data_IF_153836310599
#
_entry.id   IF_153836310599
#
_cell.length_a   1.000
_cell.length_b   1.000
_cell.length_c   1.000
_cell.angle_alpha   90.00
_cell.angle_beta   90.00
_cell.angle_gamma   90.00
#
_symmetry.space_group_name_H-M   'P 1'
#
loop_
_entity.id
_entity.type
_entity.pdbx_description
1 polymer ?
#
# COMPACT_ATOMS: atom_id res chain seq x y z
N UNK A 1 13.65 35.42 -13.05
CA UNK A 1 13.53 33.27 -12.81
C UNK A 1 14.30 33.03 -12.93
N UNK A 2 15.06 32.32 -12.15
CA UNK A 2 16.36 30.98 -12.58
C UNK A 2 16.02 29.76 -13.07
N UNK A 3 15.71 29.67 -14.22
CA UNK A 3 15.31 27.93 -14.05
C UNK A 3 16.91 26.84 -13.59
N UNK A 4 16.18 26.72 -12.19
CA UNK A 4 16.79 25.97 -11.65
C UNK A 4 17.16 24.41 -12.55
N UNK A 5 17.68 23.88 -13.75
CA UNK A 5 18.14 23.11 -14.17
C UNK A 5 18.00 21.32 -13.07
N UNK A 6 17.46 20.96 -12.95
CA UNK A 6 16.82 19.84 -12.15
C UNK A 6 18.17 18.51 -12.52
N UNK A 7 19.41 18.40 -12.04
CA UNK A 7 19.86 16.95 -12.29
C UNK A 7 19.44 16.43 -11.84
N UNK A 8 18.55 15.27 -12.59
CA UNK A 8 18.30 13.73 -12.08
C UNK A 8 19.33 13.19 -11.99
N UNK A 9 19.72 12.81 -10.59
CA UNK A 9 20.75 11.41 -10.25
C UNK A 9 19.75 10.36 -10.38
N UNK A 10 19.95 9.36 -11.27
CA UNK A 10 19.24 7.87 -10.88
C UNK A 10 20.53 7.22 -10.17
N UNK A 11 20.30 7.02 -8.95
CA UNK A 11 20.72 6.05 -8.37
C UNK A 11 20.40 4.32 -8.36
N UNK A 12 20.70 3.55 -9.38
CA UNK A 12 20.01 2.16 -8.92
C UNK A 12 20.61 1.71 -7.96
N UNK A 13 19.40 1.18 -6.88
CA UNK A 13 19.40 -0.25 -5.61
C UNK A 13 19.13 -1.02 -5.83
N UNK A 14 19.78 -1.95 -5.92
CA UNK A 14 19.15 -3.26 -6.50
C UNK A 14 18.82 -3.98 -4.77
N UNK A 15 17.58 -3.84 -4.92
CA UNK A 15 16.26 -4.71 -3.67
C UNK A 15 16.29 -5.83 -4.41
N UNK A 16 15.75 -7.27 -3.97
CA UNK A 16 15.33 -8.07 -4.40
C UNK A 16 13.84 -7.92 -4.87
N UNK A 17 13.00 -8.78 -5.92
CA UNK A 17 11.63 -8.46 -6.18
C UNK A 17 10.97 -8.86 -4.72
N UNK A 18 9.94 -7.75 -4.53
CA UNK A 18 9.54 -8.39 -2.89
C UNK A 18 7.95 -7.62 -3.87
N UNK A 19 7.41 -8.77 -3.48
CA UNK A 19 5.86 -8.98 -3.22
C UNK A 19 5.47 -8.39 -2.05
N UNK A 20 4.91 -7.05 -1.46
CA UNK A 20 4.48 -6.92 -0.34
C UNK A 20 3.24 -7.77 0.40
N UNK A 21 2.67 -7.70 1.45
CA UNK A 21 2.16 -8.58 2.19
C UNK A 21 1.33 -7.59 3.50
N UNK A 22 -0.01 -7.20 2.60
CA UNK A 22 -0.79 -6.09 3.45
C UNK A 22 -2.27 -7.04 4.48
N UNK A 23 -1.79 -6.97 5.75
CA UNK A 23 -2.72 -7.38 6.33
C UNK A 23 -4.26 -6.79 6.13
N UNK A 24 -5.37 -7.33 5.83
CA UNK A 24 -6.20 -6.52 5.29
C UNK A 24 -7.47 -7.21 6.16
N UNK A 25 -7.09 -8.58 6.76
CA UNK A 25 -8.11 -8.51 8.26
C UNK A 25 -7.24 -9.28 9.63
N UNK A 26 -7.46 -9.17 10.32
CA UNK A 26 -6.98 -9.58 11.53
C UNK A 26 -7.89 -10.15 12.74
N UNK A 27 -7.93 -11.02 13.31
CA UNK A 27 -8.44 -11.67 14.58
C UNK A 27 -9.45 -11.88 14.44
N UNK A 28 -10.13 -12.28 13.08
CA UNK A 28 -10.98 -12.46 12.31
C UNK A 28 -11.51 -14.18 12.39
N UNK A 29 -12.93 -14.34 12.83
CA UNK A 29 -13.81 -15.04 13.26
C UNK A 29 -14.17 -16.26 12.24
N UNK A 30 -14.47 -15.30 10.99
CA UNK A 30 -14.74 -15.94 9.45
C UNK A 30 -14.40 -14.75 8.67
N UNK A 31 -13.88 -15.08 7.43
CA UNK A 31 -13.76 -14.70 6.19
C UNK A 31 -14.21 -14.77 4.47
N UNK A 32 -14.29 -13.84 4.01
CA UNK A 32 -15.08 -14.10 2.55
C UNK A 32 -14.31 -14.14 1.66
N UNK A 33 -14.18 -14.74 0.98
CA UNK A 33 -13.11 -14.72 -0.29
C UNK A 33 -13.49 -15.11 -1.95
N UNK A 34 -13.00 -14.72 -2.70
CA UNK A 34 -13.67 -15.52 -3.95
C UNK A 34 -12.63 -14.69 -4.88
N UNK A 35 -12.58 -15.68 -6.40
CA UNK A 35 -11.82 -15.26 -7.29
C UNK A 35 -12.92 -14.65 -8.62
N UNK A 36 -12.34 -13.89 -9.07
CA UNK A 36 -13.46 -13.40 -10.55
C UNK A 36 -12.90 -13.97 -11.77
N UNK A 37 -12.12 -14.96 -11.73
CA UNK A 37 -11.78 -16.57 -12.74
C UNK A 37 -12.21 -17.46 -11.60
N UNK A 38 -11.48 -18.60 -12.77
CA UNK A 38 -11.75 -20.09 -11.54
C UNK A 38 -10.53 -19.60 -11.07
N UNK A 39 -10.44 -19.82 -9.67
CA UNK A 39 -9.44 -19.86 -8.52
C UNK A 39 -9.23 -21.54 -7.86
N UNK A 40 -7.98 -21.71 -7.05
CA UNK A 40 -7.31 -22.52 -6.34
C UNK A 40 -7.33 -22.12 -4.89
N UNK A 41 -7.75 -22.77 -3.94
CA UNK A 41 -6.94 -23.46 -2.59
C UNK A 41 -5.91 -24.28 -2.50
N UNK A 42 -4.65 -23.53 -2.05
CA UNK A 42 -3.60 -24.09 -2.00
C UNK A 42 -3.14 -24.31 -0.47
N UNK A 43 -2.65 -25.38 -0.10
CA UNK A 43 -2.01 -25.30 1.02
C UNK A 43 -0.51 -25.12 1.14
N UNK A 44 -0.54 -23.84 1.83
CA UNK A 44 1.04 -22.90 1.68
C UNK A 44 1.93 -23.35 2.21
N UNK A 45 2.23 -24.76 3.03
CA UNK A 45 3.30 -25.52 3.58
C UNK A 45 3.61 -26.71 2.60
N UNK A 46 2.44 -27.18 1.72
CA UNK A 46 2.80 -28.28 0.88
C UNK A 46 2.60 -28.11 -0.59
N UNK A 47 2.42 -26.84 -0.68
CA UNK A 47 2.06 -26.70 -1.99
C UNK A 47 0.97 -27.16 -2.87
N UNK A 48 0.15 -27.83 -2.53
CA UNK A 48 -0.67 -28.36 -2.60
C UNK A 48 -1.92 -28.36 -2.88
N UNK A 49 -2.68 -28.09 -4.03
CA UNK A 49 -4.02 -27.88 -4.40
C UNK A 49 -5.10 -28.24 -3.47
N UNK A 50 -5.90 -28.26 -2.70
CA UNK A 50 -7.15 -28.04 -1.87
C UNK A 50 -8.08 -28.32 -2.09
N UNK A 51 -8.56 -27.53 -2.71
CA UNK A 51 -9.79 -27.40 -3.55
C UNK A 51 -9.58 -26.28 -5.05
N UNK A 52 -10.64 -26.36 -5.93
CA UNK A 52 -10.82 -25.62 -6.70
C UNK A 52 -11.73 -24.36 -6.20
N UNK A 53 -11.97 -23.38 -7.20
CA UNK A 53 -12.87 -22.05 -7.02
C UNK A 53 -13.53 -21.91 -7.98
N UNK A 54 -15.25 -22.11 -8.21
CA UNK A 54 -15.56 -21.27 -9.87
C UNK A 54 -15.15 -19.73 -9.32
N UNK A 55 -15.31 -19.12 -10.84
CA UNK A 55 -15.33 -17.74 -10.93
C UNK A 55 -16.79 -17.07 -10.04
N UNK A 56 -16.32 -15.63 -9.80
CA UNK A 56 -17.20 -14.50 -9.59
C UNK A 56 -17.85 -15.42 -8.53
N UNK A 57 -17.53 -16.55 -7.77
CA UNK A 57 -18.68 -17.33 -6.40
C UNK A 57 -17.70 -17.14 -4.66
N UNK A 58 -18.84 -16.07 -4.01
CA UNK A 58 -18.17 -16.16 -2.58
C UNK A 58 -18.21 -17.32 -2.01
N UNK A 59 -17.05 -17.62 -1.15
CA UNK A 59 -16.55 -18.64 -0.08
C UNK A 59 -16.79 -18.20 1.24
N UNK A 60 -17.11 -18.71 2.09
CA UNK A 60 -16.77 -18.56 3.37
C UNK A 60 -15.64 -19.20 4.27
N UNK A 61 -15.09 -19.03 4.73
CA UNK A 61 -13.43 -19.89 5.59
C UNK A 61 -13.88 -19.27 6.51
N UNK A 62 -13.48 -20.05 7.97
CA UNK A 62 -13.68 -20.58 9.61
C UNK A 62 -12.89 -20.82 10.06
N UNK A 63 -12.60 -20.26 11.17
CA UNK A 63 -11.28 -21.65 11.69
C UNK A 63 -11.81 -23.08 12.09
N UNK A 64 -11.39 -24.30 12.38
CA UNK A 64 -11.66 -24.97 12.94
C UNK A 64 -10.68 -25.71 13.69
N UNK A 65 -10.71 -25.94 15.00
CA UNK A 65 -9.51 -26.28 15.85
C UNK A 65 -8.31 -25.42 14.82
N UNK A 66 -7.10 -26.30 14.77
CA UNK A 66 -6.23 -25.76 13.92
C UNK A 66 -6.00 -26.05 13.06
N UNK A 67 -6.83 -26.26 12.32
CA UNK A 67 -6.63 -26.22 10.58
C UNK A 67 -8.36 -25.40 10.64
N UNK A 68 -9.01 -24.94 9.07
CA UNK A 68 -9.67 -24.44 8.61
C UNK A 68 -10.57 -25.16 8.03
N UNK A 69 -11.79 -24.18 7.84
CA UNK A 69 -13.15 -25.34 7.05
C UNK A 69 -13.77 -24.02 6.03
N UNK A 70 -14.68 -24.22 4.78
CA UNK A 70 -14.75 -23.82 3.58
C UNK A 70 -16.13 -23.92 3.42
N UNK A 71 -17.19 -23.24 3.55
CA UNK A 71 -18.71 -23.50 2.55
C UNK A 71 -18.59 -23.14 1.45
N UNK A 72 -19.30 -24.29 1.16
CA UNK A 72 -19.70 -24.84 -0.39
C UNK A 72 -20.95 -25.52 -0.18
N UNK A 73 -22.05 -24.75 -1.05
CA UNK A 73 -22.83 -25.12 -1.42
C UNK A 73 -24.60 -25.26 0.20
N UNK A 74 -23.72 -24.48 0.90
CA UNK A 74 -24.46 -24.43 2.14
C UNK A 74 -23.92 -25.11 3.44
N UNK A 75 -23.24 -26.08 2.94
CA UNK A 75 -22.04 -26.82 4.04
C UNK A 75 -20.67 -26.57 4.68
N UNK A 76 -20.19 -27.03 5.33
CA UNK A 76 -18.96 -26.93 6.05
C UNK A 76 -17.93 -27.88 5.74
N UNK A 77 -16.98 -27.92 4.73
CA UNK A 77 -16.03 -28.56 4.26
C UNK A 77 -14.54 -28.20 5.28
N UNK A 78 -13.92 -29.32 5.75
CA UNK A 78 -12.19 -29.04 6.13
C UNK A 78 -11.92 -28.82 5.18
N UNK A 79 -10.69 -28.01 5.88
CA UNK A 79 -9.34 -27.69 4.94
C UNK A 79 -8.42 -28.56 5.99
N UNK A 80 -7.11 -29.13 5.56
CA UNK A 80 -6.98 -29.64 6.38
C UNK A 80 -5.10 -28.50 6.32
N UNK A 81 -5.08 -27.70 7.01
CA UNK A 81 -4.12 -26.93 6.80
C UNK A 81 -4.74 -25.83 7.91
N UNK A 82 -3.85 -25.19 8.34
CA UNK A 82 -3.97 -23.73 9.15
C UNK A 82 -3.41 -22.68 8.69
N UNK A 83 -2.46 -22.88 7.20
CA UNK A 83 -2.09 -21.89 6.12
C UNK A 83 -2.56 -22.12 5.13
N UNK A 84 -3.20 -21.11 4.28
CA UNK A 84 -3.73 -21.00 2.76
C UNK A 84 -3.64 -20.67 1.68
N UNK A 85 -3.48 -20.46 0.49
CA UNK A 85 -3.27 -19.36 -0.70
C UNK A 85 -4.51 -19.48 -1.45
N UNK A 86 -4.84 -18.87 -1.41
CA UNK A 86 -6.13 -18.28 -2.40
C UNK A 86 -5.44 -17.95 -3.74
N UNK A 87 -5.69 -17.90 -4.80
CA UNK A 87 -5.09 -17.50 -6.25
C UNK A 87 -6.27 -17.74 -7.15
N UNK A 88 -6.30 -16.68 -8.07
CA UNK A 88 -6.75 -17.10 -9.57
C UNK A 88 -5.91 -17.81 -10.53
N UNK A 89 -6.38 -18.92 -11.34
CA UNK A 89 -5.70 -19.99 -12.17
C UNK A 89 -5.13 -19.10 -13.26
N UNK A 90 -5.65 -17.48 -13.97
CA UNK A 90 -5.18 -16.77 -14.58
C UNK A 90 -5.17 -15.64 -14.00
N UNK A 91 -4.63 -14.28 -15.19
CA UNK A 91 -4.77 -13.20 -14.98
C UNK A 91 -6.28 -12.92 -13.74
N UNK A 92 -6.39 -12.58 -13.53
CA UNK A 92 -7.69 -12.05 -12.32
C UNK A 92 -7.39 -11.23 -11.06
N UNK A 93 -8.88 -11.30 -10.59
CA UNK A 93 -8.75 -10.09 -8.99
C UNK A 93 -9.33 -11.60 -8.44
N UNK A 94 -8.80 -11.19 -7.11
CA UNK A 94 -9.46 -11.99 -5.75
C UNK A 94 -10.03 -11.11 -4.96
N UNK A 95 -10.90 -11.59 -4.01
CA UNK A 95 -11.79 -10.86 -2.76
C UNK A 95 -11.70 -11.27 -2.06
N UNK A 96 -12.06 -10.07 -0.70
CA UNK A 96 -12.12 -9.93 0.37
C UNK A 96 -12.78 -9.04 1.03
N UNK A 97 -13.70 -8.60 2.14
CA UNK A 97 -14.49 -7.57 2.63
C UNK A 97 -15.15 -6.87 1.48
N UNK A 98 -15.73 -7.38 0.63
CA UNK A 98 -16.50 -6.71 -0.28
C UNK A 98 -15.73 -6.32 -1.20
N UNK A 99 -14.25 -6.56 -1.70
CA UNK A 99 -13.02 -5.53 -2.70
C UNK A 99 -12.59 -6.38 -3.10
N UNK A 100 -12.32 -5.85 -4.13
CA UNK A 100 -11.18 -6.78 -4.95
C UNK A 100 -9.66 -6.20 -4.77
N UNK A 101 -8.21 -7.15 -5.14
CA UNK A 101 -7.66 -7.12 -5.22
C UNK A 101 -6.67 -7.75 -5.98
N UNK A 102 -5.44 -7.07 -6.30
CA UNK A 102 -4.39 -7.95 -7.16
C UNK A 102 -3.60 -9.13 -6.08
N UNK A 103 -2.78 -9.85 -6.91
CA UNK A 103 -2.11 -10.56 -6.99
C UNK A 103 -2.88 -12.12 -6.09
N UNK A 104 -2.82 -12.20 -4.73
CA UNK A 104 -3.25 -13.38 -3.65
C UNK A 104 -3.62 -13.43 -2.82
N UNK A 105 -4.46 -13.82 -1.87
CA UNK A 105 -4.50 -13.61 -0.35
C UNK A 105 -3.71 -14.91 0.32
N UNK A 106 -3.43 -14.51 1.41
CA UNK A 106 -3.15 -15.91 2.17
C UNK A 106 -4.09 -15.78 3.67
N UNK A 107 -4.56 -17.03 4.07
CA UNK A 107 -4.60 -16.61 5.29
C UNK A 107 -4.62 -17.96 5.71
N UNK A 108 -4.30 -17.38 7.43
CA UNK A 108 -3.60 -17.91 8.78
C UNK A 108 -4.88 -18.25 9.57
N UNK A 109 -4.70 -19.57 9.71
CA UNK A 109 -5.71 -19.75 11.42
C UNK A 109 -4.22 -19.28 12.63
N UNK A 110 -4.60 -18.76 13.62
CA UNK A 110 -3.40 -18.82 14.42
C UNK A 110 -4.79 -18.76 15.86
N UNK A 111 -4.43 -19.90 16.62
CA UNK A 111 -5.44 -19.87 18.00
C UNK A 111 -7.07 -19.70 17.97
N UNK A 112 -7.49 -19.71 17.17
CA UNK A 112 -9.18 -19.59 16.42
C UNK A 112 -9.16 -18.67 15.92
N UNK A 113 -8.17 -17.89 14.98
CA UNK A 113 -8.71 -16.22 14.45
C UNK A 113 -7.94 -16.53 13.02
N UNK A 114 -8.65 -15.75 12.14
CA UNK A 114 -8.31 -15.84 10.60
C UNK A 114 -7.12 -14.28 10.67
N UNK A 115 -6.15 -14.69 9.90
CA UNK A 115 -5.21 -13.37 9.50
C UNK A 115 -5.62 -14.18 8.01
N UNK A 116 -6.04 -12.56 7.34
CA UNK A 116 -6.12 -12.65 6.31
C UNK A 116 -4.65 -11.36 5.51
N UNK A 117 -4.33 -12.11 4.74
CA UNK A 117 -3.22 -11.26 3.90
C UNK A 117 -2.99 -11.23 2.49
N UNK A 118 -3.28 -9.83 1.73
CA UNK A 118 -2.99 -9.94 0.56
C UNK A 118 -1.57 -9.66 0.11
N UNK A 119 -1.10 -10.62 -0.70
CA UNK A 119 0.42 -10.71 -1.07
C UNK A 119 0.41 -9.64 -2.99
N UNK A 120 0.76 -8.66 -2.93
CA UNK A 120 0.83 -8.10 -4.20
C UNK A 120 1.72 -7.38 -4.69
N UNK A 121 2.19 -7.34 -5.81
CA UNK A 121 3.52 -6.74 -5.94
C UNK A 121 3.26 -5.05 -5.77
N UNK A 122 4.57 -4.60 -5.78
CA UNK A 122 4.64 -2.92 -5.31
C UNK A 122 3.79 -2.25 -5.95
N UNK A 123 4.11 -2.11 -7.18
CA UNK A 123 3.19 -1.08 -8.06
C UNK A 123 1.38 -0.93 -7.92
N UNK A 124 1.18 -2.50 -8.01
CA UNK A 124 0.48 -2.57 -8.01
C UNK A 124 -0.49 -2.32 -6.37
N UNK A 125 0.03 -2.48 -5.27
CA UNK A 125 -0.38 -1.84 -4.47
C UNK A 125 -0.36 -0.14 -4.16
N UNK A 126 0.71 0.43 -4.98
CA UNK A 126 0.38 1.74 -5.12
C UNK A 126 -0.65 2.36 -5.70
N UNK A 127 -1.04 1.08 -6.73
CA UNK A 127 -2.19 1.74 -7.40
C UNK A 127 -3.79 1.92 -7.10
N UNK A 128 -3.72 0.61 -5.42
CA UNK A 128 -4.66 0.61 -4.23
C UNK A 128 -4.58 1.98 -3.58
N UNK A 129 -3.46 2.23 -3.26
CA UNK A 129 -3.16 3.07 -2.18
C UNK A 129 -3.34 5.01 -2.66
N UNK A 130 -3.08 5.50 -3.84
CA UNK A 130 -3.07 6.13 -3.80
C UNK A 130 -4.72 7.22 -4.14
N UNK A 131 -5.96 6.14 -4.72
CA UNK A 131 -6.83 6.22 -4.84
C UNK A 131 -7.71 6.73 -3.65
N UNK A 132 -7.15 5.63 -2.90
CA UNK A 132 -7.82 5.40 -1.29
C UNK A 132 -6.79 6.84 -0.71
N UNK A 133 -6.04 7.17 -0.67
CA UNK A 133 -5.31 7.88 0.44
C UNK A 133 -5.93 9.81 -0.50
N UNK A 134 -6.31 9.87 -1.64
CA UNK A 134 -5.85 11.20 -2.33
C UNK A 134 -7.60 11.21 -3.57
N UNK A 135 -8.32 12.29 -3.38
CA UNK A 135 -9.59 12.32 -4.65
C UNK A 135 -9.28 12.28 -5.55
N UNK A 136 -9.90 11.22 -6.77
CA UNK A 136 -8.91 11.01 -8.00
C UNK A 136 -9.27 12.23 -8.67
N UNK A 137 -10.59 13.16 -8.77
CA UNK A 137 -10.06 14.32 -9.09
C UNK A 137 -8.73 15.51 -8.95
N UNK A 138 -8.51 15.47 -7.92
CA UNK A 138 -7.08 16.04 -7.64
C UNK A 138 -6.14 16.14 -8.67
N UNK A 139 -5.23 16.93 -8.84
CA UNK A 139 -4.18 17.13 -10.16
C UNK A 139 -2.99 15.84 -9.86
N UNK A 140 -2.95 16.02 -11.39
CA UNK A 140 -1.97 14.56 -11.30
C UNK A 140 -0.67 14.34 -10.83
N UNK A 141 0.34 15.93 -11.01
CA UNK A 141 1.28 16.14 -9.99
C UNK A 141 1.69 15.58 -8.69
N UNK A 142 0.11 16.08 -7.91
CA UNK A 142 -0.56 15.85 -6.84
C UNK A 142 -0.67 14.39 -6.90
N UNK A 143 -0.91 12.85 -7.74
CA UNK A 143 -1.24 12.05 -7.47
C UNK A 143 0.16 11.00 -7.58
N UNK A 144 1.22 11.91 -8.45
CA UNK A 144 2.12 11.04 -8.74
C UNK A 144 3.47 11.61 -7.28
N UNK A 145 3.40 12.62 -6.74
CA UNK A 145 4.01 12.85 -5.35
C UNK A 145 3.36 11.60 -4.46
N UNK A 146 1.79 11.51 -4.49
CA UNK A 146 1.72 10.71 -3.41
C UNK A 146 2.18 9.08 -4.12
N UNK A 147 2.06 9.08 -5.33
CA UNK A 147 2.77 7.48 -5.58
C UNK A 147 4.34 7.55 -5.18
N UNK A 148 4.92 8.29 -5.41
CA UNK A 148 6.46 8.67 -5.25
C UNK A 148 6.72 8.10 -3.05
N UNK A 149 5.67 9.23 -2.38
CA UNK A 149 5.75 9.38 -0.86
C UNK A 149 5.47 7.94 -0.21
N UNK A 150 4.17 7.53 -1.22
CA UNK A 150 3.56 6.05 -1.07
C UNK A 150 4.74 4.77 -0.80
N UNK A 151 4.99 4.82 -2.16
CA UNK A 151 6.05 3.84 -2.18
C UNK A 151 7.40 3.86 -1.56
N UNK A 152 8.02 5.28 -1.54
CA UNK A 152 9.15 5.38 -0.31
C UNK A 152 8.50 4.49 1.42
N UNK A 153 7.60 5.18 1.54
CA UNK A 153 7.32 4.95 3.11
C UNK A 153 6.28 2.93 2.74
N UNK A 154 5.74 2.59 2.11
CA UNK A 154 5.78 0.92 1.92
C UNK A 154 7.41 0.38 2.07
N UNK A 155 7.93 0.66 1.29
CA UNK A 155 9.72 0.01 1.34
C UNK A 155 10.31 0.02 2.82
N UNK A 156 10.37 1.59 2.94
CA UNK A 156 11.30 2.03 4.06
C UNK A 156 10.65 1.39 5.51
N UNK A 157 8.90 0.45 5.21
CA UNK A 157 8.62 0.31 6.46
C UNK A 157 8.07 -1.86 6.65
N UNK A 158 8.90 -2.20 5.25
CA UNK A 158 9.14 -3.66 4.81
C UNK A 158 8.96 -4.16 6.56
N UNK A 159 8.41 -5.28 6.65
CA UNK A 159 8.72 -6.07 7.72
C UNK A 159 8.21 -5.67 9.01
N UNK A 160 7.92 -4.23 9.23
CA UNK A 160 7.43 -3.53 10.45
C UNK A 160 5.99 -4.37 11.16
N UNK A 161 5.24 -5.20 10.48
CA UNK A 161 4.34 -5.92 10.92
C UNK A 161 5.19 -7.37 10.93
N UNK A 162 6.24 -7.88 10.77
CA UNK A 162 6.75 -9.31 10.13
C UNK A 162 6.05 -10.37 11.74
N UNK A 163 5.78 -10.06 12.98
CA UNK A 163 5.57 -10.69 13.87
C UNK A 163 4.17 -11.12 13.63
N UNK A 164 2.99 -10.60 12.81
CA UNK A 164 2.08 -10.76 12.40
C UNK A 164 1.88 -11.62 11.30
N UNK A 165 2.89 -11.64 10.32
CA UNK A 165 3.10 -12.58 8.97
C UNK A 165 2.85 -11.52 7.68
N UNK A 166 2.44 -10.07 7.94
CA UNK A 166 2.94 -9.33 6.85
C UNK A 166 3.47 -8.05 7.24
N UNK A 167 3.66 -7.05 6.57
CA UNK A 167 4.58 -5.77 6.38
C UNK A 167 3.39 -4.72 6.75
N UNK A 168 2.52 -4.75 6.71
CA UNK A 168 2.01 -3.31 6.44
C UNK A 168 0.15 -3.36 6.91
N UNK A 169 -0.60 -2.67 7.70
CA UNK A 169 -2.23 -2.75 7.30
C UNK A 169 -2.87 -1.85 6.12
N UNK A 170 -3.66 -2.15 5.86
CA UNK A 170 -4.70 -1.49 4.93
C UNK A 170 -5.80 -0.35 5.38
N UNK A 171 -5.03 0.29 6.46
CA UNK A 171 -5.32 1.07 7.21
C UNK A 171 -4.73 2.38 7.67
N UNK A 172 -5.45 3.55 7.82
CA UNK A 172 -4.54 4.65 8.13
C UNK A 172 -3.30 4.89 9.31
N UNK A 173 -3.47 3.37 9.79
CA UNK A 173 -1.94 3.05 10.80
C UNK A 173 -0.98 2.71 10.06
N UNK A 174 -0.79 3.04 8.58
CA UNK A 174 -0.22 2.19 7.98
C UNK A 174 0.07 3.41 6.82
N UNK A 175 -1.09 2.95 5.80
CA UNK A 175 -1.54 3.26 4.00
C UNK A 175 -2.85 3.01 4.15
N UNK A 176 -3.94 3.69 3.80
CA UNK A 176 -5.32 3.55 3.10
C UNK A 176 -5.04 2.88 2.01
N UNK A 177 -5.50 1.43 2.12
CA UNK A 177 -5.35 0.53 1.01
C UNK A 177 -7.06 0.08 0.31
N UNK A 178 -6.93 0.31 -0.45
CA UNK A 178 -8.56 -0.04 -1.21
C UNK A 178 -8.43 -0.71 -1.96
N UNK A 179 -7.48 -1.96 -2.66
CA UNK A 179 -7.45 -2.71 -3.64
C UNK A 179 -7.82 -2.28 -5.15
N UNK A 180 -7.99 -3.28 -6.17
CA UNK A 180 -8.10 -3.13 -7.16
C UNK A 180 -9.43 -2.08 -7.63
N UNK A 181 -10.15 -2.60 -6.55
CA UNK A 181 -11.96 -1.52 -6.62
C UNK A 181 -11.56 -0.46 -6.16
N UNK A 182 -10.30 0.36 -5.81
CA UNK A 182 -10.37 2.06 -5.74
C UNK A 182 -9.87 2.20 -6.74
N UNK A 183 -9.43 1.95 -7.89
CA UNK A 183 -8.07 1.96 -8.76
C UNK A 183 -9.05 2.74 -9.80
N UNK A 184 -8.29 4.03 -10.42
CA UNK A 184 -8.84 4.48 -11.75
C UNK A 184 -8.09 4.96 -12.15
N UNK A 185 -8.35 5.09 -13.71
CA UNK A 185 -7.51 5.04 -14.89
C UNK A 185 -6.40 6.57 -14.56
N UNK A 186 -7.00 7.43 -14.07
CA UNK A 186 -6.02 8.65 -13.83
C UNK A 186 -4.86 8.42 -12.53
N UNK A 187 -5.60 8.23 -11.44
CA UNK A 187 -4.62 7.34 -10.44
C UNK A 187 -3.48 6.51 -10.79
N UNK A 188 -4.69 5.59 -11.63
CA UNK A 188 -3.20 4.42 -12.32
C UNK A 188 -1.77 4.89 -13.33
N UNK A 189 -2.54 6.05 -13.88
CA UNK A 189 -1.31 6.72 -14.49
C UNK A 189 -0.28 7.12 -14.11
N UNK A 190 -1.31 8.16 -12.81
CA UNK A 190 -0.04 8.68 -12.17
C UNK A 190 1.53 7.50 -11.40
N UNK A 191 1.29 6.25 -10.93
CA UNK A 191 1.44 5.69 -10.41
C UNK A 191 2.38 4.67 -11.60
N UNK A 192 2.13 4.45 -12.97
CA UNK A 192 2.52 3.84 -13.99
C UNK A 192 4.18 4.96 -14.34
N UNK A 193 3.74 6.48 -14.18
CA UNK A 193 4.50 7.43 -14.72
C UNK A 193 5.60 7.65 -13.58
N UNK A 194 5.63 7.04 -12.50
CA UNK A 194 6.48 7.45 -11.30
C UNK A 194 6.88 6.02 -10.96
N UNK A 195 6.87 5.10 -11.95
CA UNK A 195 7.23 3.51 -11.02
C UNK A 195 8.72 3.52 -10.81
N UNK A 196 8.86 2.98 -9.74
CA UNK A 196 10.46 2.33 -9.06
C UNK A 196 10.50 3.66 -8.32
N UNK A 197 10.60 4.64 -8.62
CA UNK A 197 10.59 6.03 -8.30
C UNK A 197 10.48 6.39 -6.83
N UNK A 198 11.49 6.60 -5.75
CA UNK A 198 11.35 6.74 -4.19
C UNK A 198 12.50 7.86 -3.97
N UNK A 199 11.99 8.24 -2.67
CA UNK A 199 12.91 9.10 -1.82
C UNK A 199 14.13 8.60 -1.06
N UNK A 200 15.06 9.46 -1.33
CA UNK A 200 16.01 8.56 -0.36
C UNK A 200 17.18 9.69 0.55
N UNK A 201 17.67 9.70 1.50
CA UNK A 201 18.38 10.57 2.18
C UNK A 201 20.23 9.63 2.57
N UNK A 202 20.96 9.74 2.35
CA UNK A 202 21.90 9.02 2.87
C UNK A 202 21.92 7.89 2.01
N UNK A 203 21.62 7.62 1.07
CA UNK A 203 21.29 6.24 -0.19
C UNK A 203 20.15 5.43 0.89
N UNK A 204 19.67 5.71 2.15
CA UNK A 204 18.60 4.90 2.86
C UNK A 204 17.23 5.18 1.61
N UNK A 205 16.15 4.86 1.58
CA UNK A 205 14.88 4.90 1.25
C UNK A 205 14.39 5.74 2.20
N UNK A 206 13.60 6.41 2.46
CA UNK A 206 13.09 7.57 3.39
C UNK A 206 11.75 6.83 3.96
N UNK A 207 11.43 6.96 4.95
CA UNK A 207 9.80 6.96 5.83
C UNK A 207 9.15 8.57 5.00
N UNK A 208 8.75 8.38 3.94
CA UNK A 208 8.14 9.85 3.61
C UNK A 208 6.35 9.25 3.97
N UNK A 209 6.24 10.51 5.22
CA UNK A 209 5.46 10.79 6.05
C UNK A 209 4.39 11.22 5.93
N UNK A 210 2.94 11.42 5.54
CA UNK A 210 1.74 12.35 4.73
C UNK A 210 0.64 12.41 5.70
N UNK A 211 0.18 13.08 5.57
CA UNK A 211 -1.34 13.21 6.61
C UNK A 211 -2.44 13.86 5.04
N UNK A 212 -3.43 13.85 5.79
CA UNK A 212 -4.80 14.20 4.56
C UNK A 212 -4.34 16.13 4.47
N UNK A 213 -4.15 16.80 5.80
CA UNK A 213 -3.66 18.45 6.18
C UNK A 213 -3.08 18.42 7.38
N UNK A 214 -2.63 19.74 7.22
CA UNK A 214 -1.67 20.16 8.64
C UNK A 214 -2.32 21.06 9.36
N UNK A 215 -2.99 21.90 8.84
CA UNK A 215 -3.50 23.24 9.38
C UNK A 215 -2.76 24.55 9.55
N UNK A 216 -2.12 24.22 7.91
CA UNK A 216 -1.74 25.57 7.54
C UNK A 216 0.18 25.19 7.73
N UNK A 217 0.68 24.30 9.22
CA UNK A 217 2.07 24.20 9.28
C UNK A 217 2.21 23.27 9.62
N UNK A 218 2.84 22.18 8.84
CA UNK A 218 3.54 21.00 9.50
C UNK A 218 4.42 21.17 10.39
N UNK A 219 5.03 19.90 11.18
CA UNK A 219 5.79 19.25 12.19
C UNK A 219 6.56 18.70 11.81
N UNK A 220 7.62 19.03 12.66
CA UNK A 220 8.76 18.07 12.92
C UNK A 220 8.39 16.84 13.68
N UNK A 221 9.39 15.99 13.47
CA UNK A 221 8.76 14.22 13.71
C UNK A 221 9.25 14.48 15.13
N UNK A 222 9.96 15.50 15.84
CA UNK A 222 10.29 14.96 17.36
C UNK A 222 9.64 15.65 18.35
N UNK A 223 8.63 17.00 17.57
CA UNK A 223 7.45 16.88 18.34
C UNK A 223 6.26 16.61 18.30
N UNK A 224 6.12 15.43 17.33
CA UNK A 224 4.76 14.42 17.03
C UNK A 224 5.55 12.95 17.91
N UNK A 225 6.56 12.85 18.09
CA UNK A 225 6.54 11.09 17.90
C UNK A 225 7.95 11.14 18.91
N UNK A 226 9.15 11.99 19.17
CA UNK A 226 10.07 12.46 20.04
C UNK A 226 11.43 11.74 19.14
N UNK A 227 11.29 11.51 18.35
CA UNK A 227 12.13 11.20 17.06
C UNK A 227 12.61 12.36 16.33
N UNK A 228 13.88 12.56 15.68
CA UNK A 228 14.14 13.41 14.77
C UNK A 228 14.67 12.95 13.24
N UNK A 229 13.54 13.01 12.10
CA UNK A 229 14.11 13.14 10.76
C UNK A 229 14.46 13.63 10.20
N UNK A 230 15.87 13.90 9.86
CA UNK A 230 16.85 15.17 9.55
C UNK A 230 16.44 15.78 8.10
N UNK A 231 14.98 15.09 7.40
CA UNK A 231 14.74 15.27 6.38
C UNK A 231 13.27 15.78 6.09
N UNK A 232 12.84 15.94 7.77
CA UNK A 232 11.32 16.12 7.99
C UNK A 232 11.20 17.51 8.29
N UNK A 233 11.20 19.00 8.28
CA UNK A 233 10.66 20.03 9.24
C UNK A 233 9.86 20.61 8.90
N UNK A 234 8.99 21.42 9.78
CA UNK A 234 8.05 22.04 9.52
C UNK A 234 8.20 23.20 8.80
N UNK A 235 7.08 23.34 7.83
CA UNK A 235 7.59 24.36 6.45
C UNK A 235 5.70 24.55 6.46
N UNK A 236 5.42 25.58 5.62
CA UNK A 236 4.14 26.35 5.49
C UNK A 236 2.91 25.17 4.40
N UNK A 237 2.21 24.32 5.37
CA UNK A 237 1.73 23.57 4.59
C UNK A 237 0.90 23.47 3.29
N UNK A 238 0.45 24.70 2.89
CA UNK A 238 -0.40 25.16 1.75
C UNK A 238 -1.62 24.24 2.03
N UNK A 239 -2.47 24.46 2.80
CA UNK A 239 -3.44 23.21 3.09
C UNK A 239 -4.83 24.60 2.80
N UNK A 240 -4.50 25.65 2.21
CA UNK A 240 -5.68 27.06 2.53
C UNK A 240 -6.28 26.92 3.88
N UNK A 241 -7.72 27.16 4.20
CA UNK A 241 -8.42 27.16 5.52
C UNK A 241 -8.83 25.57 5.77
N UNK A 242 -8.09 24.84 5.26
CA UNK A 242 -8.41 22.96 6.10
C UNK A 242 -8.05 22.76 6.97
N UNK A 243 -8.67 22.56 8.00
CA UNK A 243 -8.07 22.17 9.56
C UNK A 243 -7.47 21.08 9.10
N UNK A 244 -6.22 20.81 10.63
CA UNK A 244 -5.60 19.62 10.72
C UNK A 244 -6.21 18.61 10.76
N UNK A 245 -6.09 17.38 10.13
CA UNK A 245 -6.75 15.77 10.15
C UNK A 245 -5.03 15.03 9.55
N UNK A 246 -4.96 13.94 10.65
CA UNK A 246 -4.28 13.67 10.44
C UNK A 246 -2.90 14.37 11.67
N UNK A 247 -1.86 13.21 11.26
CA UNK A 247 -0.80 14.02 12.59
C UNK A 247 0.03 15.06 11.66
N UNK A 248 0.38 16.10 10.64
CA UNK A 248 0.86 16.52 9.94
C UNK A 248 2.51 17.08 10.13
N UNK A 249 3.06 15.68 10.04
CA UNK A 249 4.31 15.37 10.06
C UNK A 249 4.53 14.99 8.24
N UNK A 250 5.45 16.06 7.87
CA UNK A 250 5.98 15.54 6.14
C UNK A 250 4.67 16.26 5.16
N UNK A 251 4.61 15.58 4.64
CA UNK A 251 4.02 16.27 2.98
C UNK A 251 2.31 15.90 3.53
N UNK A 252 1.60 17.28 3.36
CA UNK A 252 0.11 17.72 3.56
C UNK A 252 -0.56 17.07 2.00
N UNK A 253 -1.24 16.25 2.27
CA UNK A 253 -1.97 15.76 0.80
C UNK A 253 -2.64 17.28 0.49
N UNK A 254 -3.55 18.10 0.60
CA UNK A 254 -4.20 19.19 0.21
C UNK A 254 -3.25 20.01 0.02
N UNK A 255 -2.10 20.19 0.77
CA UNK A 255 -0.53 21.22 0.08
C UNK A 255 0.03 20.84 -1.27
N UNK A 256 -0.18 19.37 -1.22
CA UNK A 256 0.58 18.59 -2.82
C UNK A 256 -0.39 19.51 -3.82
N UNK A 257 -1.81 18.76 -3.39
CA UNK A 257 -2.95 19.16 -4.74
C UNK A 257 -2.83 20.75 -4.66
N UNK A 258 -2.77 22.04 -4.26
CA UNK A 258 -2.61 23.11 -4.02
C UNK A 258 -1.38 23.11 -5.22
N UNK A 259 -0.64 23.09 -4.69
CA UNK A 259 1.14 23.31 -5.13
C UNK A 259 1.00 22.98 -6.57
N UNK A 260 0.30 21.59 -6.40
CA UNK A 260 0.10 21.35 -7.97
C UNK A 260 -0.64 22.15 -9.31
N UNK A 261 -2.06 22.46 -8.67
CA UNK A 261 -2.68 23.60 -9.21
C UNK A 261 -1.99 25.02 -8.99
N UNK A 262 -0.71 25.09 -8.51
CA UNK A 262 0.43 26.49 -9.12
C UNK A 262 1.38 26.24 -10.22
N UNK A 263 1.06 25.13 -10.87
CA UNK A 263 2.03 24.54 -11.39
C UNK A 263 3.38 23.94 -11.21
N UNK A 264 3.69 23.47 -9.55
CA UNK A 264 4.28 22.62 -9.45
C UNK A 264 4.34 21.36 -9.44
N UNK A 265 5.60 20.74 -10.18
CA UNK A 265 5.15 19.42 -10.43
C UNK A 265 5.74 17.97 -9.67
N UNK A 266 5.39 16.90 -9.32
CA UNK A 266 5.58 15.96 -8.17
C UNK A 266 6.86 16.23 -7.62
N UNK A 267 7.86 16.02 -8.28
CA UNK A 267 9.60 16.41 -7.85
C UNK A 267 9.37 17.41 -6.98
N UNK A 268 9.40 18.60 -7.74
CA UNK A 268 9.21 20.30 -6.55
C UNK A 268 8.35 19.60 -5.66
N UNK A 269 7.32 19.34 -5.52
CA UNK A 269 6.25 18.91 -4.43
C UNK A 269 6.90 18.18 -3.09
N UNK A 270 7.72 17.28 -3.65
CA UNK A 270 8.13 16.05 -3.05
C UNK A 270 9.75 17.24 -2.05
N UNK A 271 10.20 17.75 -2.95
CA UNK A 271 11.28 18.83 -2.19
C UNK A 271 11.11 19.50 -1.55
N UNK A 272 9.55 20.16 -1.63
CA UNK A 272 9.29 21.01 -0.84
C UNK A 272 9.12 20.61 1.13
N UNK A 273 7.82 19.38 0.54
CA UNK A 273 7.56 18.82 2.05
C UNK A 273 9.09 18.08 2.70
N UNK A 274 9.97 17.12 1.79
CA UNK A 274 11.12 16.68 2.04
C UNK A 274 12.56 17.24 1.88
N UNK A 275 13.18 17.68 3.57
CA UNK A 275 14.86 18.56 3.10
C UNK A 275 15.73 17.01 2.84
N UNK A 276 16.51 17.66 1.89
CA UNK A 276 17.89 17.09 1.25
C UNK A 276 17.50 15.70 0.61
N UNK A 277 16.37 15.42 0.25
CA UNK A 277 16.05 14.16 -0.53
C UNK A 277 16.69 14.12 -1.81
N UNK A 278 16.77 12.83 -2.78
CA UNK A 278 17.18 12.65 -3.82
C UNK A 278 16.04 12.13 -4.31
N UNK A 279 16.01 11.78 -5.33
CA UNK A 279 15.70 10.68 -6.07
C UNK A 279 16.10 9.59 -6.60
N UNK A 280 15.89 8.42 -6.04
CA UNK A 280 16.04 6.92 -6.66
C UNK A 280 14.89 6.51 -7.52
N UNK A 281 15.65 5.42 -8.31
CA UNK A 281 14.69 4.47 -8.87
C UNK A 281 14.83 3.13 -8.51
N UNK A 282 13.81 2.14 -7.62
CA UNK A 282 14.34 1.44 -7.49
C UNK A 282 13.78 0.28 -8.84
N UNK A 283 14.79 -1.01 -9.09
CA UNK A 283 14.53 -2.08 -10.75
C UNK A 283 13.24 -2.74 -9.83
N UNK A 284 12.45 -2.65 -10.57
CA UNK A 284 10.76 -3.21 -10.72
C UNK A 284 10.76 -4.81 -10.75
N UNK A 285 12.02 -5.37 -11.31
CA UNK A 285 12.81 -6.58 -11.97
C UNK A 285 13.44 -7.13 -10.52
N UNK A 286 13.67 -6.32 -9.66
CA UNK A 286 14.74 -6.50 -8.40
C UNK A 286 14.10 -6.42 -7.33
N UNK A 287 13.22 -5.80 -7.20
CA UNK A 287 11.59 -5.75 -6.21
C UNK A 287 11.42 -6.98 -6.02
#
# INVERSE_FOLDING_TARGET
MKKILLILVIIFIGMPSHAIKIGVQTDAVTASVGTSVKGKIIDANTNKTLCDLDAMKGYEIRPYNNIMSIKIDGDFYKIPSDNIVIKPVDTGFISTKAKWYRGFLIVQNKNGKLTVINNVDLEDYIKGVVPAEMPSSWETEAHKAQAIAARSYALANLGKRAALGFDLKDTPEDQAYGGASAETTKTNSAVEDTTGIVLTYNMKVVNAYYSASAGGQTLDTKDVWGGNLPYIHSVPSYDGDVAKNGHGVGMSQHGANNLAKEGYNAYQILQYFYNDVKFARVNPDSL
#
